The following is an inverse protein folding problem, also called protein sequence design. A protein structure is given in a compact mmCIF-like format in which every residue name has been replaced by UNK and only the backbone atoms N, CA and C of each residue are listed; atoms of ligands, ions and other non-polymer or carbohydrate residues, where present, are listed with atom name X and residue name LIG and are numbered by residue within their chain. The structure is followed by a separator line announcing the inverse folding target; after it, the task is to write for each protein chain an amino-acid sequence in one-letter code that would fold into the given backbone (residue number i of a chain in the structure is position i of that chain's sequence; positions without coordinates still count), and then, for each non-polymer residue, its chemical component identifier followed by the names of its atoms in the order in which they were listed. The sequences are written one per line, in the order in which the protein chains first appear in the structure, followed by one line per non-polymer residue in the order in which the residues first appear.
data_IF_295009962624
#
_entry.id   IF_295009962624
#
_cell.length_a   1.000
_cell.length_b   1.000
_cell.length_c   1.000
_cell.angle_alpha   90.00
_cell.angle_beta   90.00
_cell.angle_gamma   90.00
#
_symmetry.space_group_name_H-M   'P 1'
#
loop_
_entity.id
_entity.type
_entity.pdbx_description
1 polymer ?
#
# COMPACT_ATOMS: atom_id res chain seq x y z
N UNK A 1 -22.05 -21.05 -13.61
CA UNK A 1 -22.87 -20.40 -15.41
C UNK A 1 -21.83 -19.45 -15.30
N UNK A 2 -21.78 -19.37 -16.61
CA UNK A 2 -21.06 -18.12 -17.68
C UNK A 2 -22.37 -17.11 -17.79
N UNK A 3 -22.08 -15.59 -17.93
CA UNK A 3 -22.76 -14.80 -18.05
C UNK A 3 -22.44 -13.96 -19.21
N UNK A 4 -23.27 -13.44 -20.15
CA UNK A 4 -22.99 -13.21 -21.38
C UNK A 4 -23.94 -12.40 -21.50
N UNK A 5 -23.42 -10.56 -21.58
CA UNK A 5 -24.26 -9.06 -21.51
C UNK A 5 -24.46 -8.81 -23.15
N UNK A 6 -25.37 -7.97 -23.40
CA UNK A 6 -25.68 -7.83 -24.55
C UNK A 6 -25.80 -5.73 -24.07
N UNK A 7 -24.73 -5.15 -24.57
CA UNK A 7 -25.02 -3.68 -24.65
C UNK A 7 -25.60 -3.28 -25.98
N UNK A 8 -26.64 -2.29 -26.53
CA UNK A 8 -26.44 -2.20 -27.46
C UNK A 8 -26.81 -0.49 -27.09
N UNK A 9 -26.54 0.16 -28.00
CA UNK A 9 -26.25 1.65 -28.36
C UNK A 9 -26.83 2.27 -29.37
N UNK A 10 -28.13 3.14 -29.48
CA UNK A 10 -28.54 3.38 -30.39
C UNK A 10 -28.43 4.90 -31.14
N UNK A 11 -27.85 4.91 -32.26
CA UNK A 11 -27.66 6.12 -32.99
C UNK A 11 -28.16 6.70 -34.26
N UNK A 12 -28.90 8.06 -34.33
CA UNK A 12 -28.98 8.34 -35.22
C UNK A 12 -28.18 9.27 -36.25
N UNK A 13 -27.06 9.68 -35.67
CA UNK A 13 -25.71 10.30 -36.35
C UNK A 13 -24.61 9.93 -36.35
N UNK A 14 -23.87 9.54 -37.24
CA UNK A 14 -22.78 9.08 -37.54
C UNK A 14 -21.44 9.66 -36.40
N UNK A 15 -21.16 9.04 -35.56
CA UNK A 15 -20.14 9.36 -34.02
C UNK A 15 -18.53 9.02 -34.76
N UNK A 16 -17.41 9.46 -34.77
CA UNK A 16 -16.40 8.70 -35.15
C UNK A 16 -15.61 7.91 -34.13
N UNK A 17 -15.77 8.51 -32.75
CA UNK A 17 -15.74 7.42 -31.28
C UNK A 17 -16.39 6.80 -31.10
N UNK A 18 -17.26 6.25 -32.01
CA UNK A 18 -18.51 5.16 -31.11
C UNK A 18 -18.19 3.75 -30.88
N UNK A 19 -16.95 3.71 -31.41
CA UNK A 19 -16.08 2.56 -31.20
C UNK A 19 -15.10 2.17 -29.47
N UNK A 20 -14.96 3.19 -29.58
CA UNK A 20 -13.72 3.30 -28.31
C UNK A 20 -15.05 3.74 -27.00
N UNK A 21 -16.39 4.13 -27.14
CA UNK A 21 -17.55 4.63 -26.19
C UNK A 21 -17.91 3.08 -26.08
N UNK A 22 -18.05 2.41 -27.15
CA UNK A 22 -18.49 0.91 -27.20
C UNK A 22 -17.85 0.13 -26.13
N UNK A 23 -16.41 0.36 -26.37
CA UNK A 23 -15.54 -0.40 -25.67
C UNK A 23 -15.86 -0.20 -24.12
N UNK A 24 -15.42 1.75 -23.55
CA UNK A 24 -15.96 1.59 -22.28
C UNK A 24 -16.99 1.46 -21.25
N UNK A 25 -18.11 1.21 -22.44
CA UNK A 25 -19.63 0.63 -21.76
C UNK A 25 -18.84 -0.66 -21.66
N UNK A 26 -18.50 -1.76 -22.31
CA UNK A 26 -18.29 -2.98 -21.97
C UNK A 26 -17.64 -3.20 -21.00
N UNK A 27 -16.33 -2.41 -20.56
CA UNK A 27 -15.52 -2.20 -19.58
C UNK A 27 -15.95 -2.18 -18.30
N UNK A 28 -17.03 -1.10 -18.37
CA UNK A 28 -17.50 -0.76 -17.22
C UNK A 28 -19.12 -1.97 -16.80
N UNK A 29 -19.32 -2.68 -18.35
CA UNK A 29 -20.56 -3.62 -17.32
C UNK A 29 -19.58 -4.62 -16.49
N UNK A 30 -18.07 -4.94 -17.45
CA UNK A 30 -17.56 -5.86 -16.84
C UNK A 30 -17.05 -5.79 -15.29
N UNK A 31 -17.02 -4.44 -15.17
CA UNK A 31 -16.08 -3.93 -13.56
C UNK A 31 -17.71 -4.53 -12.75
N UNK A 32 -18.81 -3.17 -13.04
CA UNK A 32 -19.64 -3.90 -12.17
C UNK A 32 -20.60 -5.42 -11.95
N UNK A 33 -19.94 -6.27 -12.82
CA UNK A 33 -19.79 -7.65 -12.59
C UNK A 33 -19.14 -8.25 -11.23
N UNK A 34 -17.73 -7.46 -11.79
CA UNK A 34 -16.87 -7.69 -10.70
C UNK A 34 -17.62 -7.38 -8.83
N UNK A 35 -18.37 -6.04 -8.99
CA UNK A 35 -18.35 -5.24 -7.88
C UNK A 35 -19.12 -5.89 -7.38
N UNK A 36 -20.44 -7.06 -8.45
CA UNK A 36 -21.47 -7.27 -7.76
C UNK A 36 -21.36 -8.95 -6.83
N UNK A 37 -19.96 -9.06 -6.73
CA UNK A 37 -19.40 -10.06 -6.11
C UNK A 37 -18.96 -11.24 -6.86
N UNK A 38 -18.86 -11.22 -8.06
CA UNK A 38 -18.96 -12.36 -9.26
C UNK A 38 -17.13 -12.61 -9.04
N UNK A 39 -16.60 -13.82 -9.62
CA UNK A 39 -15.30 -13.85 -9.36
C UNK A 39 -14.57 -13.59 -11.00
N UNK A 40 -15.18 -14.09 -11.66
CA UNK A 40 -14.47 -13.74 -13.10
C UNK A 40 -15.95 -13.35 -14.28
N UNK A 41 -15.05 -12.20 -15.04
CA UNK A 41 -15.12 -11.62 -16.01
C UNK A 41 -16.52 -12.27 -17.06
N UNK A 42 -17.86 -11.66 -17.33
CA UNK A 42 -18.49 -11.66 -17.92
C UNK A 42 -18.45 -11.84 -19.66
N UNK A 43 -18.96 -12.14 -20.42
CA UNK A 43 -18.20 -11.87 -22.06
C UNK A 43 -19.46 -10.37 -22.33
N UNK A 44 -18.83 -9.60 -22.54
CA UNK A 44 -20.07 -8.67 -23.12
C UNK A 44 -19.57 -8.19 -24.71
N UNK A 45 -20.73 -8.06 -25.06
CA UNK A 45 -21.38 -7.72 -26.97
C UNK A 45 -21.80 -6.88 -26.71
N UNK A 46 -20.94 -5.50 -27.50
CA UNK A 46 -21.47 -4.75 -27.86
C UNK A 46 -21.99 -4.45 -28.81
N UNK A 47 -23.44 -3.68 -29.49
CA UNK A 47 -23.73 -3.57 -30.35
C UNK A 47 -24.15 -2.41 -30.66
N UNK A 48 -23.97 -1.42 -31.95
CA UNK A 48 -24.15 -0.17 -32.60
C UNK A 48 -25.74 -0.95 -33.23
N UNK A 49 -26.50 0.31 -32.84
CA UNK A 49 -27.91 0.29 -33.59
C UNK A 49 -28.20 1.42 -34.12
N UNK A 50 -27.69 1.35 -35.70
CA UNK A 50 -27.65 2.51 -36.35
C UNK A 50 -28.93 3.10 -37.43
N UNK A 51 -29.38 3.82 -37.26
CA UNK A 51 -30.21 4.30 -38.30
C UNK A 51 -30.13 5.74 -39.45
N UNK A 52 -29.10 6.18 -39.12
CA UNK A 52 -28.73 7.44 -39.64
C UNK A 52 -28.93 7.53 -40.92
N UNK A 53 -28.74 9.13 -41.52
CA UNK A 53 -29.22 9.01 -42.97
C UNK A 53 -27.66 9.12 -43.70
N UNK A 54 -26.65 9.41 -43.14
CA UNK A 54 -25.54 8.84 -43.78
C UNK A 54 -25.32 6.90 -43.61
N UNK A 55 -25.49 6.48 -45.13
CA UNK A 55 -25.63 5.03 -45.31
C UNK A 55 -24.76 4.67 -46.19
N UNK A 56 -23.54 3.29 -45.55
CA UNK A 56 -23.45 2.58 -44.74
C UNK A 56 -22.89 3.63 -43.50
N UNK A 57 -23.08 3.07 -42.38
CA UNK A 57 -22.07 3.67 -41.19
C UNK A 57 -21.09 3.94 -41.43
N UNK A 58 -20.01 5.49 -41.56
CA UNK A 58 -18.78 5.26 -42.22
C UNK A 58 -17.77 4.97 -41.01
N UNK A 59 -17.82 4.86 -40.12
CA UNK A 59 -16.35 4.85 -39.26
C UNK A 59 -16.13 3.43 -38.76
N UNK A 60 -14.85 2.62 -38.20
CA UNK A 60 -14.60 1.68 -38.20
C UNK A 60 -15.83 1.16 -36.46
N UNK A 61 -16.17 -0.53 -36.21
CA UNK A 61 -16.31 -0.44 -34.83
C UNK A 61 -16.06 -1.35 -34.03
N UNK A 62 -14.38 -1.33 -34.82
CA UNK A 62 -13.26 -1.96 -33.91
C UNK A 62 -12.02 -0.73 -33.26
N UNK A 63 -12.68 -0.13 -32.34
CA UNK A 63 -12.01 0.65 -31.79
C UNK A 63 -10.47 0.71 -31.99
N UNK A 64 -9.81 0.13 -31.82
CA UNK A 64 -7.51 -0.07 -32.17
C UNK A 64 -7.73 0.54 -33.42
N UNK A 65 -8.61 0.92 -34.66
CA UNK A 65 -8.74 1.22 -35.58
C UNK A 65 -8.57 2.66 -35.53
N UNK A 66 -9.02 3.24 -34.59
CA UNK A 66 -8.71 4.61 -33.90
C UNK A 66 -7.47 5.55 -33.38
N UNK A 67 -6.56 4.75 -33.49
CA UNK A 67 -5.27 4.74 -32.96
C UNK A 67 -4.26 5.49 -33.98
N UNK A 68 -3.36 6.15 -34.01
CA UNK A 68 -2.79 6.35 -35.18
C UNK A 68 -1.64 5.71 -36.07
N UNK A 69 -1.08 4.18 -35.08
CA UNK A 69 -0.89 2.64 -35.19
C UNK A 69 -1.88 2.34 -35.28
N UNK A 70 -2.88 1.39 -35.78
CA UNK A 70 -3.74 0.43 -35.53
C UNK A 70 -3.22 -0.60 -35.32
N UNK A 71 -1.94 -0.80 -35.91
CA UNK A 71 -0.94 -2.32 -36.01
C UNK A 71 -0.29 -2.45 -34.44
N UNK A 72 0.17 -1.31 -33.94
CA UNK A 72 0.79 -1.15 -33.10
C UNK A 72 -0.43 -1.78 -31.71
N UNK A 73 -1.51 -1.08 -31.78
CA UNK A 73 -2.55 -1.01 -31.08
C UNK A 73 -2.78 -2.84 -31.01
N UNK A 74 -3.35 -3.17 -31.80
CA UNK A 74 -3.55 -4.73 -31.84
C UNK A 74 -2.81 -5.53 -31.51
N UNK A 75 -1.44 -5.21 -31.66
CA UNK A 75 -0.05 -5.73 -30.77
C UNK A 75 -0.29 -5.71 -29.63
N UNK A 76 -0.09 -4.22 -28.67
CA UNK A 76 0.24 -3.70 -27.40
C UNK A 76 -1.27 -4.20 -26.86
N UNK A 77 -2.73 -4.16 -27.12
CA UNK A 77 -3.80 -4.65 -26.47
C UNK A 77 -4.53 -6.16 -26.88
N UNK A 78 -3.84 -6.65 -27.87
CA UNK A 78 -3.85 -8.22 -27.96
C UNK A 78 -3.21 -9.61 -26.80
N UNK A 79 -1.98 -8.94 -26.97
CA UNK A 79 -0.85 -9.40 -26.02
C UNK A 79 -0.87 -9.32 -25.02
N UNK A 80 -0.49 -10.43 -24.09
CA UNK A 80 0.01 -10.10 -22.63
C UNK A 80 0.90 -9.13 -21.87
N UNK A 81 0.42 -8.17 -21.16
CA UNK A 81 0.81 -6.90 -20.47
C UNK A 81 2.12 -7.03 -20.36
N UNK A 82 2.98 -6.69 -20.56
CA UNK A 82 4.47 -6.66 -20.22
C UNK A 82 4.53 -6.48 -18.71
N UNK A 83 5.50 -7.28 -17.84
CA UNK A 83 5.56 -7.74 -16.53
C UNK A 83 7.06 -7.48 -16.36
N UNK A 84 7.27 -6.29 -15.41
CA UNK A 84 8.44 -5.96 -14.90
C UNK A 84 8.62 -6.44 -13.47
N UNK A 85 8.80 -7.91 -13.39
CA UNK A 85 9.37 -8.06 -11.90
C UNK A 85 10.62 -8.22 -11.79
N UNK A 86 10.73 -7.15 -10.56
CA UNK A 86 12.08 -6.60 -9.79
C UNK A 86 12.49 -7.93 -8.95
N UNK A 87 11.48 -8.22 -8.28
CA UNK A 87 12.13 -9.70 -7.60
C UNK A 87 13.03 -10.65 -8.45
N UNK A 88 12.92 -10.90 -9.48
CA UNK A 88 14.10 -12.10 -9.91
C UNK A 88 14.65 -11.42 -10.96
N UNK A 89 15.05 -10.10 -11.09
CA UNK A 89 15.68 -9.26 -11.98
C UNK A 89 17.19 -9.52 -11.16
N UNK A 90 18.53 -9.74 -11.81
CA UNK A 90 19.62 -9.67 -11.30
C UNK A 90 19.76 -8.29 -10.95
N UNK A 91 20.40 -7.84 -9.66
CA UNK A 91 21.03 -6.48 -8.99
C UNK A 91 21.50 -5.97 -10.01
N UNK A 92 22.96 -6.43 -10.89
CA UNK A 92 23.55 -6.41 -12.19
C UNK A 92 22.67 -5.17 -13.15
N UNK A 93 21.73 -6.19 -13.14
CA UNK A 93 20.49 -5.73 -14.34
C UNK A 93 19.96 -4.77 -14.24
N UNK A 94 19.45 -4.70 -12.98
CA UNK A 94 18.41 -2.93 -12.56
C UNK A 94 19.73 -2.22 -12.47
N UNK A 95 20.80 -2.24 -11.56
CA UNK A 95 21.52 -1.09 -12.25
C UNK A 95 22.26 -0.21 -13.46
N UNK A 96 21.77 -1.08 -14.25
CA UNK A 96 21.71 -0.54 -15.89
C UNK A 96 20.37 0.25 -15.82
N UNK A 97 19.53 0.64 -15.14
CA UNK A 97 17.89 0.92 -15.49
C UNK A 97 18.79 2.77 -15.11
N UNK A 98 19.82 3.21 -14.91
CA UNK A 98 20.17 4.53 -14.78
C UNK A 98 18.47 5.31 -13.62
N UNK A 99 18.22 6.03 -13.67
CA UNK A 99 16.88 7.02 -12.88
C UNK A 99 16.16 6.16 -12.47
N UNK A 100 15.54 4.86 -12.43
CA UNK A 100 14.86 4.19 -11.65
C UNK A 100 15.34 2.77 -11.00
N UNK A 101 16.76 2.57 -11.11
CA UNK A 101 17.80 1.30 -10.85
C UNK A 101 17.28 1.83 -8.94
N UNK A 102 17.29 2.98 -8.82
CA UNK A 102 17.55 3.17 -7.00
C UNK A 102 16.19 2.77 -6.77
N UNK A 103 15.22 3.04 -7.26
CA UNK A 103 13.68 2.87 -6.57
C UNK A 103 13.40 0.97 -6.80
N UNK A 104 13.87 0.31 -7.82
CA UNK A 104 13.93 -0.85 -8.11
C UNK A 104 14.61 -1.37 -7.07
N UNK A 105 16.05 -1.17 -6.72
CA UNK A 105 17.06 -2.08 -5.81
C UNK A 105 16.41 -2.02 -4.61
N UNK A 106 15.59 -0.76 -3.71
CA UNK A 106 15.36 -0.66 -2.71
C UNK A 106 13.97 -1.55 -2.33
N UNK A 107 12.83 -1.43 -3.66
CA UNK A 107 11.86 -2.03 -3.75
C UNK A 107 11.87 -3.59 -3.74
N UNK A 108 12.63 -4.14 -4.55
CA UNK A 108 13.27 -5.81 -4.47
C UNK A 108 13.42 -5.90 -3.08
N UNK A 109 14.34 -5.05 -2.51
CA UNK A 109 15.59 -6.02 -1.38
C UNK A 109 14.36 -5.07 0.45
N UNK A 110 13.12 -3.91 -0.06
CA UNK A 110 12.94 -3.77 1.05
C UNK A 110 12.00 -4.44 2.27
N UNK A 111 11.54 -5.66 2.13
CA UNK A 111 11.15 -6.52 2.62
C UNK A 111 12.59 -7.11 3.43
N UNK A 112 13.43 -7.00 2.98
CA UNK A 112 15.02 -7.83 3.36
C UNK A 112 14.97 -7.17 5.08
N UNK A 113 15.18 -8.18 6.19
CA UNK A 113 15.91 -7.55 7.26
C UNK A 113 17.20 -7.13 7.42
N UNK A 114 18.19 -7.87 6.64
CA UNK A 114 19.61 -7.46 6.29
C UNK A 114 19.89 -7.26 4.90
N UNK A 115 20.10 -5.43 4.69
CA UNK A 115 20.58 -5.18 3.76
C UNK A 115 21.24 -4.87 3.43
N UNK A 116 22.46 -4.84 3.81
CA UNK A 116 24.54 -5.67 3.75
C UNK A 116 24.58 -5.83 2.13
N UNK A 117 24.08 -6.62 1.97
CA UNK A 117 24.18 -7.27 0.66
C UNK A 117 24.22 -6.51 -0.78
N UNK A 118 22.85 -5.09 -0.38
CA UNK A 118 22.87 -4.63 -1.35
C UNK A 118 23.35 -2.70 -1.49
N UNK A 119 24.52 -2.50 -0.26
CA UNK A 119 25.63 -1.88 -0.25
C UNK A 119 25.93 -1.21 -0.93
N UNK A 120 26.79 -2.03 -2.12
CA UNK A 120 27.50 -1.92 -3.16
C UNK A 120 26.37 -1.81 -4.57
N UNK A 121 25.65 -2.08 -4.67
CA UNK A 121 24.68 -2.07 -5.62
C UNK A 121 24.20 -0.31 -5.35
N UNK A 122 23.88 -0.23 -4.23
CA UNK A 122 23.04 1.56 -3.84
C UNK A 122 23.94 1.57 -4.28
N UNK A 123 25.35 2.03 -3.64
CA UNK A 123 26.42 2.85 -4.12
C UNK A 123 27.15 3.32 -5.33
N UNK A 124 27.06 2.14 -6.09
CA UNK A 124 27.14 2.20 -7.21
C UNK A 124 26.03 2.87 -8.11
N UNK A 125 24.98 2.71 -8.23
CA UNK A 125 23.81 3.44 -8.71
C UNK A 125 23.64 5.44 -8.38
N UNK A 126 24.07 5.14 -6.75
CA UNK A 126 24.42 6.67 -6.61
C UNK A 126 25.13 7.68 -6.96
N UNK A 127 26.53 6.69 -7.31
CA UNK A 127 27.57 7.31 -7.90
C UNK A 127 27.63 7.27 -9.32
N UNK A 128 26.88 7.14 -10.39
CA UNK A 128 26.39 7.25 -11.38
C UNK A 128 25.47 9.12 -11.60
N UNK A 129 25.03 9.40 -10.60
CA UNK A 129 24.68 10.67 -10.73
C UNK A 129 23.07 11.11 -11.29
N UNK A 130 22.78 9.75 -11.21
CA UNK A 130 21.27 10.21 -11.54
C UNK A 130 20.41 10.38 -10.66
N UNK A 131 20.84 10.47 -9.58
CA UNK A 131 19.93 10.66 -8.18
C UNK A 131 20.02 11.96 -7.37
N UNK A 132 19.44 12.88 -7.28
CA UNK A 132 19.26 14.34 -6.59
C UNK A 132 19.46 13.78 -5.09
N UNK A 133 19.79 14.63 -4.58
CA UNK A 133 19.77 14.60 -2.92
C UNK A 133 18.34 14.66 -2.24
N UNK A 134 17.14 15.21 -2.97
CA UNK A 134 15.68 14.90 -2.75
C UNK A 134 15.34 13.89 -2.89
N UNK A 135 15.54 13.34 -4.05
CA UNK A 135 15.57 11.98 -4.33
C UNK A 135 16.16 11.17 -3.32
N UNK A 136 17.03 10.45 -2.94
CA UNK A 136 18.30 10.04 -2.10
C UNK A 136 17.23 10.14 -1.02
N UNK A 137 16.60 11.30 -0.63
CA UNK A 137 16.31 11.57 0.91
C UNK A 137 14.64 10.52 1.18
N UNK A 138 13.72 11.03 -0.05
CA UNK A 138 12.57 10.56 -0.12
C UNK A 138 12.91 8.80 -0.17
N UNK A 139 13.58 7.81 -0.91
CA UNK A 139 13.68 7.13 -0.99
C UNK A 139 14.22 6.40 0.58
N UNK A 140 15.19 6.45 1.00
CA UNK A 140 15.50 6.39 2.68
C UNK A 140 14.47 6.60 3.43
N UNK A 141 13.58 7.82 3.44
CA UNK A 141 12.52 7.63 3.79
C UNK A 141 11.55 6.65 3.74
N UNK A 142 11.39 5.86 2.95
CA UNK A 142 10.12 5.12 2.15
C UNK A 142 10.68 3.69 2.87
N UNK A 143 12.17 3.27 2.73
CA UNK A 143 12.74 1.90 3.30
C UNK A 143 12.69 2.21 4.52
N UNK A 144 12.78 3.13 5.34
CA UNK A 144 12.49 3.56 6.68
C UNK A 144 11.20 2.98 7.37
N UNK A 145 10.22 3.24 6.42
CA UNK A 145 8.58 3.21 7.10
C UNK A 145 8.08 2.17 6.51
N UNK A 146 8.65 1.62 5.91
CA UNK A 146 7.97 0.25 5.09
C UNK A 146 8.97 -0.58 4.97
N UNK A 147 10.28 -0.79 4.93
CA UNK A 147 11.00 -1.65 4.77
C UNK A 147 11.34 -2.46 6.24
N UNK A 148 11.89 -3.72 6.24
CA UNK A 148 11.88 -4.73 7.62
C UNK A 148 13.39 -4.81 7.87
N UNK A 149 13.85 -3.49 7.79
CA UNK A 149 15.59 -3.78 8.21
C UNK A 149 15.81 -3.84 9.52
N UNK A 150 16.36 -4.26 10.45
CA UNK A 150 16.42 -4.56 11.74
C UNK A 150 17.06 -3.62 12.59
N UNK A 151 18.11 -2.73 11.38
CA UNK A 151 19.20 -1.86 12.19
C UNK A 151 19.38 -0.67 10.98
N UNK A 152 18.60 -0.11 10.39
CA UNK A 152 18.60 1.04 9.38
C UNK A 152 19.50 1.64 9.34
N UNK A 153 20.05 2.16 10.68
CA UNK A 153 21.29 3.32 11.88
C UNK A 153 22.12 2.76 11.19
N UNK A 154 22.54 1.17 11.38
CA UNK A 154 23.96 0.80 10.64
C UNK A 154 24.12 0.68 9.33
N UNK A 155 23.13 0.36 8.35
CA UNK A 155 22.77 0.36 7.06
C UNK A 155 23.30 1.79 6.33
N UNK A 156 22.61 2.66 6.78
CA UNK A 156 22.72 4.47 6.25
C UNK A 156 24.69 4.85 6.57
N UNK A 157 25.09 4.20 7.87
CA UNK A 157 26.41 4.59 8.03
C UNK A 157 27.35 3.65 6.85
N UNK A 158 27.35 2.65 6.58
CA UNK A 158 27.87 1.38 5.95
C UNK A 158 28.01 2.19 4.52
N UNK A 159 26.56 2.46 4.42
CA UNK A 159 26.46 3.60 2.86
C UNK A 159 26.99 4.76 2.68
N UNK A 160 26.81 5.43 4.38
CA UNK A 160 28.10 7.11 4.18
C UNK A 160 29.36 6.50 4.26
N UNK A 161 30.23 5.88 4.40
CA UNK A 161 31.70 5.41 4.10
C UNK A 161 31.52 5.12 2.74
N UNK A 162 30.45 4.48 1.56
CA UNK A 162 30.94 4.16 0.41
C UNK A 162 30.55 5.62 -0.30
N UNK A 163 29.81 6.74 -0.05
CA UNK A 163 29.13 7.59 -0.32
C UNK A 163 29.80 8.86 0.33
N UNK A 164 30.83 9.02 0.64
CA UNK A 164 31.34 10.35 1.50
C UNK A 164 30.25 11.94 1.58
N UNK A 165 30.42 12.04 -0.03
CA UNK A 165 29.69 12.71 -0.58
C UNK A 165 28.38 13.28 0.04
N UNK A 166 27.37 12.44 0.52
CA UNK A 166 26.58 12.24 0.84
C UNK A 166 26.14 11.95 2.45
N UNK A 167 27.64 11.91 3.13
CA UNK A 167 27.49 11.51 5.12
C UNK A 167 26.59 12.36 5.47
N UNK A 168 26.81 13.30 5.13
CA UNK A 168 25.84 14.76 6.23
C UNK A 168 24.40 14.25 5.47
N UNK A 169 23.70 14.06 4.50
CA UNK A 169 22.38 13.70 4.06
C UNK A 169 22.40 12.43 4.82
N UNK A 170 23.11 11.34 4.89
CA UNK A 170 22.80 9.99 4.88
C UNK A 170 22.84 10.64 7.07
N UNK A 171 23.78 10.94 7.21
CA UNK A 171 23.84 11.47 8.75
C UNK A 171 22.71 11.87 9.34
N UNK A 172 22.00 13.20 8.77
CA UNK A 172 21.04 13.90 8.87
C UNK A 172 19.72 12.82 9.28
N UNK A 173 19.45 11.96 8.28
CA UNK A 173 18.02 10.89 8.12
C UNK A 173 18.29 10.40 9.13
N UNK A 174 19.82 9.70 9.46
CA UNK A 174 19.78 9.03 10.48
C UNK A 174 19.84 9.23 11.69
N UNK A 175 19.87 10.51 12.13
CA UNK A 175 19.63 11.32 13.32
C UNK A 175 18.10 11.19 13.56
N UNK A 176 17.39 12.04 12.37
CA UNK A 176 15.66 12.17 12.38
C UNK A 176 15.33 11.05 12.90
N UNK A 177 15.78 10.08 12.12
CA UNK A 177 14.88 8.52 12.55
C UNK A 177 15.17 8.18 13.78
N UNK A 178 16.42 8.33 14.86
CA UNK A 178 17.02 8.22 15.77
C UNK A 178 15.96 8.77 16.80
N UNK A 179 15.83 9.77 16.66
CA UNK A 179 14.85 10.82 17.44
C UNK A 179 13.19 10.40 17.09
N UNK A 180 12.79 10.32 15.56
CA UNK A 180 11.66 9.82 15.42
C UNK A 180 11.22 8.59 16.29
N UNK A 181 11.85 7.55 15.91
CA UNK A 181 11.97 6.20 16.93
C UNK A 181 11.71 6.60 18.38
N UNK A 182 12.72 7.44 19.03
CA UNK A 182 12.82 7.57 20.78
C UNK A 182 11.71 8.59 20.90
N UNK A 183 11.07 9.08 19.99
CA UNK A 183 9.41 10.38 20.38
C UNK A 183 8.36 9.16 20.12
N UNK A 184 8.33 8.18 19.07
CA UNK A 184 7.42 7.14 19.31
C UNK A 184 7.00 6.63 20.04
N UNK A 185 8.49 5.81 20.83
CA UNK A 185 8.52 4.75 21.79
C UNK A 185 8.06 5.55 23.35
N UNK A 186 8.22 6.83 23.26
CA UNK A 186 8.19 7.69 24.29
C UNK A 186 6.74 8.21 24.68
N UNK A 187 5.91 8.17 23.38
CA UNK A 187 4.68 8.03 23.36
C UNK A 187 3.60 6.79 23.29
N UNK A 188 3.83 5.96 23.00
CA UNK A 188 3.68 4.68 23.34
C UNK A 188 3.95 4.07 24.66
N UNK A 189 4.71 4.45 25.65
CA UNK A 189 5.17 4.03 26.63
C UNK A 189 4.77 4.92 27.74
N UNK A 190 4.16 6.13 26.94
CA UNK A 190 3.23 7.12 27.75
C UNK A 190 1.93 6.71 28.13
N UNK A 191 1.21 6.45 26.94
CA UNK A 191 0.37 5.85 26.63
C UNK A 191 -0.26 4.38 27.15
N UNK A 192 0.54 3.60 27.44
CA UNK A 192 0.82 2.10 27.75
C UNK A 192 0.26 2.41 29.24
N UNK A 193 1.44 2.83 29.76
CA UNK A 193 1.49 3.66 31.55
C UNK A 193 0.81 4.32 31.87
N UNK A 194 0.11 5.03 31.12
CA UNK A 194 -1.27 5.95 31.08
C UNK A 194 -2.75 4.82 31.40
N UNK A 195 -2.86 3.77 30.73
CA UNK A 195 -3.79 2.92 30.58
C UNK A 195 -3.61 1.69 32.22
N UNK A 196 -2.23 1.39 32.30
CA UNK A 196 -2.10 0.49 32.94
C UNK A 196 -2.71 1.39 34.42
N UNK A 197 -2.02 2.60 34.71
CA UNK A 197 -1.84 3.36 36.13
C UNK A 197 -3.55 3.43 36.18
N UNK A 198 -4.01 3.52 34.70
CA UNK A 198 -6.07 4.15 35.47
C UNK A 198 -6.79 2.67 35.98
N UNK A 199 -5.78 1.38 34.85
CA UNK A 199 -6.64 0.32 35.77
C UNK A 199 -6.06 -0.38 37.17
N UNK A 200 -5.20 0.11 37.70
CA UNK A 200 -4.02 -0.21 38.80
C UNK A 200 -5.17 1.18 39.51
N UNK A 201 -5.20 2.22 39.51
CA UNK A 201 -5.52 3.11 40.42
C UNK A 201 -7.53 3.24 40.19
N UNK A 202 -7.88 2.13 39.72
CA UNK A 202 -9.69 2.02 39.31
C UNK A 202 -9.68 1.01 40.26
N UNK A 203 -8.68 -0.46 39.99
CA UNK A 203 -8.43 -1.83 40.47
C UNK A 203 -8.43 -1.15 42.20
N UNK A 204 -7.75 -0.65 42.51
CA UNK A 204 -7.24 -0.25 43.75
C UNK A 204 -8.59 0.45 44.43
N UNK A 205 -9.54 1.41 44.03
CA UNK A 205 -10.58 2.46 44.23
C UNK A 205 -11.46 1.38 44.86
N UNK A 206 -11.63 0.31 43.75
CA UNK A 206 -12.72 -0.70 43.65
C UNK A 206 -12.57 -1.60 44.95
N UNK A 207 -11.00 -1.72 45.35
CA UNK A 207 -10.52 -2.85 46.56
C UNK A 207 -11.61 -2.19 47.49
N UNK A 208 -10.94 -0.94 47.57
CA UNK A 208 -10.98 0.06 49.08
C UNK A 208 -12.85 0.57 49.22
N UNK A 209 -13.78 0.73 48.46
CA UNK A 209 -14.61 0.94 48.58
C UNK A 209 -15.15 -0.50 48.96
N UNK A 210 -14.57 -1.79 48.22
CA UNK A 210 -15.65 -2.45 48.79
C UNK A 210 -15.09 -3.56 49.99
N UNK A 211 -13.82 -3.03 50.87
CA UNK A 211 -13.61 -3.16 52.10
C UNK A 211 -14.43 -2.31 52.92
N UNK A 212 -14.61 -1.03 52.75
CA UNK A 212 -15.55 -0.16 53.41
C UNK A 212 -17.16 -0.68 53.61
N UNK A 213 -17.58 -1.37 52.23
CA UNK A 213 -18.88 -1.92 52.26
C UNK A 213 -19.28 -2.97 53.58
N UNK A 214 -17.73 -3.93 53.29
CA UNK A 214 -17.90 -5.39 54.06
C UNK A 214 -17.82 -4.75 55.35
N UNK A 215 -17.44 -4.21 55.59
CA UNK A 215 -16.78 -3.02 57.10
C UNK A 215 -18.59 -2.66 57.49
N UNK A 216 -19.16 -2.31 56.83
CA UNK A 216 -20.48 -1.65 56.91
C UNK A 216 -21.51 -2.78 56.88
N UNK A 217 -21.16 -4.33 56.97
CA UNK A 217 -21.93 -5.34 57.12
C UNK A 217 -22.84 -5.73 55.51
N UNK A 218 -22.36 -4.84 54.45
CA UNK A 218 -23.04 -5.99 52.72
C UNK A 218 -22.71 -6.83 52.81
N UNK A 219 -22.75 -7.68 51.97
CA UNK A 219 -22.72 -9.61 51.85
C UNK A 219 -22.38 -9.52 50.57
N UNK A 220 -21.04 -10.67 50.80
CA UNK A 220 -20.04 -10.55 49.82
C UNK A 220 -20.68 -10.47 48.16
N UNK A 221 -21.83 -11.37 47.79
CA UNK A 221 -22.40 -11.22 46.57
C UNK A 221 -22.73 -9.77 46.19
N UNK A 222 -23.54 -9.02 46.75
CA UNK A 222 -23.90 -7.68 46.49
C UNK A 222 -22.45 -6.89 46.36
N UNK A 223 -21.68 -7.03 46.89
CA UNK A 223 -20.24 -6.67 47.11
C UNK A 223 -19.53 -6.62 45.58
N UNK A 224 -19.46 -7.67 44.96
CA UNK A 224 -19.03 -8.23 43.97
C UNK A 224 -19.99 -7.88 42.92
N UNK A 225 -21.33 -7.89 42.67
CA UNK A 225 -21.97 -6.78 41.71
C UNK A 225 -22.38 -5.64 42.22
N UNK A 226 -21.29 -4.78 42.58
CA UNK A 226 -21.37 -3.18 43.20
C UNK A 226 -20.18 -2.97 42.39
N UNK A 227 -19.30 -3.40 42.87
CA UNK A 227 -17.84 -3.03 42.62
C UNK A 227 -16.79 -3.80 41.12
N UNK A 228 -17.61 -4.90 40.55
CA UNK A 228 -17.03 -5.24 39.58
C UNK A 228 -16.19 -6.38 39.48
N UNK A 229 -15.56 -6.75 40.79
CA UNK A 229 -14.95 -7.43 41.70
C UNK A 229 -15.15 -8.91 41.73
N UNK A 230 -14.14 -9.63 41.33
CA UNK A 230 -14.24 -11.22 41.33
C UNK A 230 -14.44 -11.73 42.65
N UNK A 231 -14.55 -12.67 43.40
CA UNK A 231 -14.53 -13.62 44.39
C UNK A 231 -13.38 -13.45 45.19
N UNK A 232 -11.92 -14.14 43.95
CA UNK A 232 -10.50 -14.37 44.21
C UNK A 232 -10.40 -12.81 45.11
N UNK A 233 -10.83 -11.60 44.17
CA UNK A 233 -10.09 -10.72 44.21
C UNK A 233 -10.73 -9.78 46.09
N UNK A 234 -12.05 -10.44 46.47
CA UNK A 234 -12.14 -9.88 47.85
C UNK A 234 -11.97 -10.96 48.81
N UNK A 235 -11.01 -12.21 48.45
CA UNK A 235 -11.40 -13.16 49.39
C UNK A 235 -9.84 -12.57 50.65
N UNK A 236 -8.77 -11.76 50.17
CA UNK A 236 -8.11 -11.09 50.97
C UNK A 236 -8.70 -9.42 52.01
N UNK A 237 -10.31 -9.23 52.10
CA UNK A 237 -10.28 -7.65 52.58
C UNK A 237 -11.45 -8.36 53.31
#
# INVERSE_FOLDING_TARGET
AGYVYVLIEHQSSPDNHMAFRLMRYAIAAMQRHLDAGHKTLPLVVPMLFYHGVTSPYPFSLNWLDEFADPQMAKTLYGCSFPLIDVTVMPDDDIVQHRRVALLELMQKHIRQRDLSGITESLAAVVMLGYTNRRQLRMLFHYMLQYGNTAEPGVFLRRLARRLPQYEETLMSIAQKLKQEGRQEGRLEGREEGHQEGLQEGSRREALRIAGSMLQNGLDKEMVQKITGLSADELQPL
#
